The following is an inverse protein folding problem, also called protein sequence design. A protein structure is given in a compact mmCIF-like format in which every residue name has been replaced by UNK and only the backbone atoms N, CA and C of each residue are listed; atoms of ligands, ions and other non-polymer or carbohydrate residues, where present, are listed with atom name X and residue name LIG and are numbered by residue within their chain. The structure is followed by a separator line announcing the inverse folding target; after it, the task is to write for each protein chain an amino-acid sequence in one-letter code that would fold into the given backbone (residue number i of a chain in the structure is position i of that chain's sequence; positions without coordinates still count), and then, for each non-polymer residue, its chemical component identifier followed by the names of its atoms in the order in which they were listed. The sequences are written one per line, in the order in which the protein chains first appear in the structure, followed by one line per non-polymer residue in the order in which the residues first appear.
data_IF_455369284772
#
_entry.id   IF_455369284772
#
_cell.length_a   1.000
_cell.length_b   1.000
_cell.length_c   1.000
_cell.angle_alpha   90.00
_cell.angle_beta   90.00
_cell.angle_gamma   90.00
#
_symmetry.space_group_name_H-M   'P 1'
#
loop_
_entity.id
_entity.type
_entity.pdbx_description
1 polymer ?
#
# COMPACT_ATOMS: atom_id res chain seq x y z
N UNK A 1 52.85 1.74 -57.56
CA UNK A 1 52.46 1.12 -57.03
C UNK A 1 52.49 1.55 -55.04
N UNK A 2 51.08 2.22 -55.22
CA UNK A 2 50.43 1.60 -54.37
C UNK A 2 50.09 1.88 -52.79
N UNK A 3 50.16 2.28 -52.66
CA UNK A 3 48.70 2.61 -51.26
C UNK A 3 49.05 2.18 -49.37
N UNK A 4 48.34 2.81 -48.78
CA UNK A 4 47.21 3.44 -48.46
C UNK A 4 47.41 4.17 -46.86
N UNK A 5 46.61 4.95 -46.52
CA UNK A 5 46.72 5.03 -44.95
C UNK A 5 46.21 4.42 -43.94
N UNK A 6 45.68 4.23 -43.07
CA UNK A 6 44.94 3.92 -42.13
C UNK A 6 45.21 4.25 -40.73
N UNK A 7 45.10 5.21 -39.75
CA UNK A 7 43.81 5.47 -39.49
C UNK A 7 43.61 4.68 -37.28
N UNK A 8 43.58 4.95 -36.25
CA UNK A 8 43.62 4.81 -35.65
C UNK A 8 42.41 4.03 -35.21
N UNK A 9 43.07 2.66 -34.67
CA UNK A 9 41.97 1.67 -33.82
C UNK A 9 41.64 2.24 -32.40
N UNK A 10 41.36 3.12 -31.52
CA UNK A 10 40.90 3.29 -30.51
C UNK A 10 39.80 2.11 -30.20
N UNK A 11 39.95 1.17 -29.26
CA UNK A 11 39.18 0.23 -29.20
C UNK A 11 37.60 1.12 -28.33
N UNK A 12 36.67 0.65 -28.74
CA UNK A 12 35.31 1.49 -28.15
C UNK A 12 34.94 0.68 -26.53
N UNK A 13 35.52 1.40 -25.34
CA UNK A 13 35.19 0.64 -24.21
C UNK A 13 33.47 0.21 -23.89
N UNK A 14 33.61 -0.78 -23.14
CA UNK A 14 32.02 -1.26 -23.63
C UNK A 14 30.97 -0.55 -22.67
N UNK A 15 30.30 0.01 -23.18
CA UNK A 15 29.03 0.18 -22.43
C UNK A 15 28.53 -0.33 -21.47
N UNK A 16 28.42 0.94 -20.14
CA UNK A 16 27.59 -0.15 -19.11
C UNK A 16 26.19 -0.54 -19.86
N UNK A 17 25.82 -1.40 -20.01
CA UNK A 17 24.47 -1.96 -20.59
C UNK A 17 23.89 -2.22 -18.83
N UNK A 18 22.86 -1.25 -18.81
CA UNK A 18 22.04 -1.62 -17.78
C UNK A 18 21.08 -3.11 -18.35
N UNK A 19 21.69 -3.99 -17.36
CA UNK A 19 21.17 -5.38 -17.35
C UNK A 19 20.32 -5.48 -16.73
N UNK A 20 19.01 -5.55 -17.82
CA UNK A 20 17.44 -5.87 -17.14
C UNK A 20 18.06 -6.64 -16.03
N UNK A 21 17.32 -6.26 -14.02
CA UNK A 21 17.24 -7.04 -13.28
C UNK A 21 15.75 -8.09 -13.43
N UNK A 22 16.02 -8.90 -13.41
CA UNK A 22 15.28 -9.98 -13.66
C UNK A 22 14.33 -9.91 -12.76
N UNK A 23 12.74 -10.24 -13.22
CA UNK A 23 11.56 -10.01 -12.31
C UNK A 23 11.97 -11.63 -11.24
N UNK A 24 12.63 -11.38 -9.77
CA UNK A 24 12.44 -11.63 -8.96
C UNK A 24 10.85 -10.77 -8.46
N UNK A 25 9.75 -11.67 -8.08
CA UNK A 25 8.27 -11.00 -7.48
C UNK A 25 8.84 -11.12 -5.84
N UNK A 26 9.98 -9.96 -5.79
CA UNK A 26 9.27 -9.37 -4.24
C UNK A 26 8.23 -9.01 -4.30
N UNK A 27 7.68 -10.03 -2.70
CA UNK A 27 6.36 -9.27 -2.13
C UNK A 27 6.64 -7.63 -2.15
N UNK A 28 5.60 -7.32 -1.72
CA UNK A 28 5.43 -5.87 -1.78
C UNK A 28 6.32 -4.65 -2.08
N UNK A 29 6.53 -4.76 -3.41
CA UNK A 29 7.42 -3.38 -3.94
C UNK A 29 6.25 -2.71 -5.01
N UNK A 30 6.61 -1.31 -4.78
CA UNK A 30 5.90 -0.76 -5.55
C UNK A 30 6.48 -0.94 -7.20
N UNK A 31 5.59 -0.32 -7.95
CA UNK A 31 6.16 -0.67 -9.45
C UNK A 31 7.41 0.86 -9.75
N UNK A 32 7.60 0.36 -10.57
CA UNK A 32 8.83 2.00 -11.37
C UNK A 32 7.66 3.00 -11.92
N UNK A 33 7.79 4.01 -11.10
CA UNK A 33 7.13 5.38 -11.58
C UNK A 33 7.70 5.63 -13.06
N UNK A 34 6.55 6.73 -13.72
CA UNK A 34 7.02 7.17 -14.94
C UNK A 34 8.24 7.89 -14.83
N UNK A 35 9.16 7.62 -15.96
CA UNK A 35 10.13 8.61 -16.02
C UNK A 35 9.71 9.90 -15.91
N UNK A 36 8.90 10.48 -16.51
CA UNK A 36 8.26 12.01 -16.87
C UNK A 36 6.49 11.78 -16.38
N UNK A 37 6.26 12.64 -15.26
CA UNK A 37 5.20 13.15 -15.00
C UNK A 37 4.37 13.58 -15.81
N UNK A 38 2.64 13.11 -15.08
CA UNK A 38 1.65 13.60 -15.97
C UNK A 38 2.11 15.43 -16.14
N UNK A 39 1.98 16.14 -17.42
CA UNK A 39 1.85 17.25 -17.52
C UNK A 39 0.46 18.17 -17.15
N UNK A 40 0.58 19.12 -16.09
CA UNK A 40 -0.58 19.92 -15.95
C UNK A 40 -1.08 20.34 -16.90
N UNK A 41 -3.01 19.97 -16.63
CA UNK A 41 -3.68 20.46 -18.21
C UNK A 41 -3.78 19.21 -19.11
N UNK A 42 -2.57 18.38 -19.29
CA UNK A 42 -2.66 17.39 -20.51
C UNK A 42 -3.66 16.43 -20.53
N UNK A 43 -3.96 15.60 -21.50
CA UNK A 43 -4.86 15.27 -22.14
C UNK A 43 -4.73 13.34 -21.45
N UNK A 44 -3.47 13.19 -20.92
CA UNK A 44 -2.96 12.25 -20.13
C UNK A 44 -3.01 11.90 -18.72
N UNK A 45 -3.41 13.57 -18.18
CA UNK A 45 -3.53 13.91 -16.75
C UNK A 45 -4.96 13.36 -16.67
N UNK A 46 -6.12 14.20 -17.62
CA UNK A 46 -7.19 14.15 -17.53
C UNK A 46 -7.87 12.62 -17.46
N UNK A 47 -7.31 12.02 -17.99
CA UNK A 47 -7.24 10.81 -18.71
C UNK A 47 -7.06 9.80 -17.10
N UNK A 48 -6.05 9.99 -16.83
CA UNK A 48 -5.47 9.01 -15.31
C UNK A 48 -6.80 9.84 -14.34
N UNK A 49 -7.05 10.65 -13.92
CA UNK A 49 -8.05 11.03 -13.01
C UNK A 49 -9.27 10.78 -13.59
N UNK A 50 -9.59 10.46 -14.82
CA UNK A 50 -11.40 10.09 -14.92
C UNK A 50 -10.90 8.42 -14.49
N UNK A 51 -9.69 7.85 -14.97
CA UNK A 51 -9.58 6.61 -14.37
C UNK A 51 -9.82 6.03 -12.98
N UNK A 52 -8.94 6.85 -12.92
CA UNK A 52 -8.41 6.59 -10.89
C UNK A 52 -10.22 6.71 -10.08
N UNK A 53 -10.78 8.25 -10.33
CA UNK A 53 -12.05 8.63 -9.77
C UNK A 53 -13.06 7.15 -10.61
N UNK A 54 -13.17 6.60 -11.47
CA UNK A 54 -14.18 5.81 -11.61
C UNK A 54 -13.33 4.35 -11.19
N UNK A 55 -12.68 4.20 -11.20
CA UNK A 55 -11.56 3.10 -10.03
C UNK A 55 -12.35 2.94 -8.43
N UNK A 56 -12.18 4.38 -7.73
CA UNK A 56 -12.54 4.65 -6.87
C UNK A 56 -13.97 4.14 -6.49
N UNK A 57 -14.77 5.15 -7.23
CA UNK A 57 -15.88 5.10 -7.35
C UNK A 57 -16.47 3.12 -7.49
N UNK A 58 -16.12 2.69 -8.67
CA UNK A 58 -16.45 1.11 -8.71
C UNK A 58 -15.86 0.23 -7.14
N UNK A 59 -15.00 0.60 -6.86
CA UNK A 59 -14.69 -0.02 -5.08
C UNK A 59 -15.35 0.24 -4.15
N UNK A 60 -15.86 1.47 -4.15
CA UNK A 60 -16.99 1.93 -3.16
C UNK A 60 -18.46 1.42 -3.34
N UNK A 61 -18.89 1.13 -4.78
CA UNK A 61 -19.99 0.51 -4.85
C UNK A 61 -20.17 -0.95 -4.22
N UNK A 62 -18.90 -1.60 -4.79
CA UNK A 62 -19.15 -3.37 -4.14
C UNK A 62 -18.52 -2.91 -3.50
N UNK A 63 -18.07 -2.33 -2.17
CA UNK A 63 -17.97 -2.04 -0.80
C UNK A 63 -19.19 -1.66 -0.12
N UNK A 64 -20.25 -0.92 -0.58
CA UNK A 64 -21.41 -1.00 -0.21
C UNK A 64 -22.25 -1.96 -0.57
N UNK A 65 -22.28 -2.56 -1.59
CA UNK A 65 -23.19 -3.86 -1.94
C UNK A 65 -22.88 -5.35 -1.20
N UNK A 66 -21.98 -4.88 -0.39
CA UNK A 66 -21.33 -6.08 0.58
C UNK A 66 -22.83 -6.09 1.85
N UNK A 67 -23.38 -4.55 1.67
CA UNK A 67 -24.62 -4.52 2.50
C UNK A 67 -25.85 -4.65 2.24
N UNK A 68 -25.84 -4.94 0.96
CA UNK A 68 -27.14 -4.85 0.25
C UNK A 68 -27.52 -6.56 0.13
N UNK A 69 -28.96 -6.59 0.57
CA UNK A 69 -29.16 -8.65 0.97
C UNK A 69 -29.85 -8.93 -0.57
N UNK A 70 -29.34 -8.34 -1.33
CA UNK A 70 -29.97 -8.79 -3.37
C UNK A 70 -28.61 -8.77 -3.91
N UNK A 71 -28.25 -10.52 -4.04
CA UNK A 71 -27.17 -10.89 -4.96
C UNK A 71 -28.24 -10.52 -6.55
N UNK A 72 -27.69 -9.69 -7.13
CA UNK A 72 -28.47 -10.12 -8.09
C UNK A 72 -27.05 -10.36 -9.30
N UNK A 73 -27.33 -12.13 -9.24
CA UNK A 73 -26.18 -13.10 -9.71
C UNK A 73 -26.28 -12.58 -11.16
N UNK A 74 -26.64 -11.60 -11.82
CA UNK A 74 -26.61 -11.21 -13.55
C UNK A 74 -25.46 -10.57 -14.00
N UNK A 75 -25.23 -9.87 -13.02
CA UNK A 75 -24.52 -8.37 -13.35
C UNK A 75 -22.83 -8.77 -11.95
N UNK A 76 -22.04 -9.28 -12.86
CA UNK A 76 -20.39 -9.62 -12.54
C UNK A 76 -19.73 -7.86 -11.92
N UNK A 77 -20.03 -6.94 -12.42
CA UNK A 77 -19.63 -5.59 -12.29
C UNK A 77 -20.50 -5.06 -11.30
N UNK A 78 -21.41 -5.95 -10.77
CA UNK A 78 -22.47 -5.64 -9.23
C UNK A 78 -22.62 -6.22 -8.01
N UNK A 79 -21.82 -7.58 -8.53
CA UNK A 79 -21.15 -8.37 -6.55
C UNK A 79 -20.17 -7.44 -5.73
N UNK A 80 -20.85 -7.39 -4.74
CA UNK A 80 -19.92 -7.20 -3.42
C UNK A 80 -19.05 -7.81 -3.47
N UNK A 81 -18.08 -7.02 -2.45
CA UNK A 81 -17.10 -7.99 -1.94
C UNK A 81 -17.12 -8.81 -1.16
N UNK A 82 -17.00 -9.94 -1.11
CA UNK A 82 -17.47 -11.44 -0.01
C UNK A 82 -16.03 -11.37 0.50
N UNK A 83 -14.95 -11.11 0.35
CA UNK A 83 -14.02 -11.14 1.50
C UNK A 83 -13.15 -9.85 1.35
N UNK A 84 -12.00 -9.43 2.38
CA UNK A 84 -11.17 -8.56 2.00
C UNK A 84 -10.30 -8.56 1.20
N UNK A 85 -9.57 -9.83 0.62
CA UNK A 85 -8.55 -9.78 -0.20
C UNK A 85 -9.05 -9.57 -1.57
N UNK A 86 -10.44 -9.36 -1.89
CA UNK A 86 -10.25 -8.93 -2.94
C UNK A 86 -10.79 -7.54 -3.40
N UNK A 87 -10.97 -7.12 -1.85
CA UNK A 87 -10.99 -5.44 -1.71
C UNK A 87 -9.61 -4.95 -1.91
N UNK A 88 -8.44 -5.95 -0.80
CA UNK A 88 -7.02 -5.40 -1.29
C UNK A 88 -6.63 -5.35 -2.88
N UNK A 89 -7.15 -6.56 -3.10
CA UNK A 89 -6.61 -6.50 -4.83
C UNK A 89 -7.01 -5.74 -5.52
N UNK A 90 -8.33 -4.66 -5.66
CA UNK A 90 -8.65 -3.56 -6.22
C UNK A 90 -8.18 -2.33 -5.93
N UNK A 91 -7.87 -2.46 -4.82
CA UNK A 91 -7.11 -1.22 -4.17
C UNK A 91 -5.91 -1.28 -4.19
N UNK A 92 -5.19 -2.33 -4.07
CA UNK A 92 -3.33 -2.51 -5.06
C UNK A 92 -3.51 -1.95 -6.33
N UNK A 93 -4.32 -2.60 -7.48
CA UNK A 93 -4.06 -1.77 -8.60
C UNK A 93 -4.68 -0.48 -8.54
N UNK A 94 -5.38 0.57 -7.76
CA UNK A 94 -5.29 1.84 -7.72
C UNK A 94 -3.98 2.23 -6.99
N UNK A 95 -3.64 1.64 -6.27
CA UNK A 95 -2.17 2.26 -5.47
C UNK A 95 -1.27 1.82 -6.77
N UNK A 96 -1.47 1.34 -7.51
CA UNK A 96 -0.11 1.00 -8.30
C UNK A 96 -0.42 1.92 -9.71
N UNK A 97 -1.74 1.88 -10.07
CA UNK A 97 -1.99 3.14 -10.86
C UNK A 97 -1.45 4.67 -10.65
N UNK A 98 -2.07 4.95 -9.20
CA UNK A 98 -1.35 6.49 -8.96
C UNK A 98 0.08 6.31 -8.72
N UNK A 99 0.76 5.75 -8.11
CA UNK A 99 2.10 5.35 -7.80
C UNK A 99 3.16 5.92 -9.38
N UNK A 100 2.60 4.59 -10.59
CA UNK A 100 3.03 4.92 -11.75
C UNK A 100 2.86 6.14 -12.64
N UNK A 101 2.25 7.05 -12.20
CA UNK A 101 1.37 8.53 -12.51
C UNK A 101 2.80 9.34 -12.21
N UNK A 102 3.75 9.29 -11.27
CA UNK A 102 5.36 10.02 -11.20
C UNK A 102 4.79 11.61 -11.00
N UNK A 103 3.39 11.90 -10.59
CA UNK A 103 2.61 13.04 -10.52
C UNK A 103 2.16 13.40 -8.81
N UNK A 104 3.43 13.91 -8.23
CA UNK A 104 3.31 13.98 -6.52
C UNK A 104 1.99 14.88 -6.32
N UNK A 105 1.27 15.89 -6.95
CA UNK A 105 0.65 16.83 -6.63
C UNK A 105 -0.96 15.76 -7.25
N UNK A 106 -1.32 14.80 -7.66
CA UNK A 106 -1.77 13.45 -7.89
C UNK A 106 -1.99 12.98 -6.57
N UNK A 107 -0.37 11.90 -6.77
CA UNK A 107 -0.20 11.16 -6.14
C UNK A 107 -0.57 11.20 -4.52
N UNK A 108 -0.19 12.91 -3.83
CA UNK A 108 -0.18 12.75 -2.71
C UNK A 108 -2.09 12.64 -2.29
N UNK A 109 -2.96 13.26 -2.79
CA UNK A 109 -4.29 13.62 -2.57
C UNK A 109 -5.08 12.20 -2.40
N UNK A 110 -4.74 11.05 -3.90
CA UNK A 110 -5.13 10.35 -4.00
C UNK A 110 -4.85 8.89 -3.41
N UNK A 111 -3.59 9.31 -2.86
CA UNK A 111 -3.13 8.04 -1.78
C UNK A 111 -3.61 8.42 -0.26
N UNK A 112 -3.47 9.60 0.16
CA UNK A 112 -4.32 9.81 1.26
C UNK A 112 -6.18 9.12 0.85
N UNK A 113 -6.79 9.35 0.37
CA UNK A 113 -7.94 8.87 -0.46
C UNK A 113 -7.98 7.86 -0.29
N UNK A 114 -7.34 6.50 -0.39
CA UNK A 114 -7.15 5.62 -0.77
C UNK A 114 -6.73 4.66 0.84
N UNK A 115 -5.93 5.68 1.49
CA UNK A 115 -5.76 5.44 2.76
C UNK A 115 -6.67 5.20 3.76
N UNK A 116 -7.79 6.45 3.29
CA UNK A 116 -9.16 6.68 4.13
C UNK A 116 -10.04 5.37 3.86
N UNK A 117 -10.07 4.74 2.49
CA UNK A 117 -11.21 3.89 2.17
C UNK A 117 -10.29 2.29 2.94
N UNK A 118 -9.20 2.09 3.06
CA UNK A 118 -8.23 0.82 3.57
C UNK A 118 -8.88 1.10 5.03
N UNK A 119 -8.82 2.33 5.91
CA UNK A 119 -9.36 2.16 6.96
C UNK A 119 -11.09 1.88 7.56
N UNK A 120 -11.61 2.86 6.29
CA UNK A 120 -13.16 2.12 6.33
C UNK A 120 -13.22 1.02 6.17
N UNK A 121 -12.42 0.54 5.15
CA UNK A 121 -12.94 -0.85 4.97
C UNK A 121 -12.69 -2.06 6.17
N UNK A 122 -11.38 -2.09 6.56
CA UNK A 122 -11.00 -2.43 7.76
C UNK A 122 -11.77 -3.20 8.56
N UNK A 123 -12.74 -2.68 9.37
CA UNK A 123 -13.53 -3.29 10.68
C UNK A 123 -14.47 -3.62 9.71
N UNK A 124 -14.85 -3.70 8.57
CA UNK A 124 -15.77 -4.14 7.53
C UNK A 124 -15.74 -5.79 7.36
N UNK A 125 -14.69 -6.17 7.25
CA UNK A 125 -14.32 -7.71 7.49
C UNK A 125 -13.60 -8.65 8.38
N UNK A 126 -13.31 -10.03 8.21
CA UNK A 126 -12.58 -10.81 9.45
C UNK A 126 -11.16 -10.09 9.02
N UNK A 127 -10.26 -9.86 9.98
CA UNK A 127 -8.75 -9.55 9.55
C UNK A 127 -8.00 -10.53 9.20
N UNK A 128 -7.86 -10.14 7.97
CA UNK A 128 -6.58 -11.04 7.27
C UNK A 128 -5.45 -10.14 7.51
N UNK A 129 -4.41 -10.88 8.27
CA UNK A 129 -2.74 -10.14 8.44
C UNK A 129 -2.20 -10.36 7.09
N UNK A 130 -2.27 -11.11 5.94
CA UNK A 130 -1.12 -11.25 4.64
C UNK A 130 -1.53 -9.97 4.08
N UNK A 131 -3.28 -10.31 3.04
CA UNK A 131 -3.33 -9.02 2.45
C UNK A 131 -3.15 -7.50 2.95
N UNK A 132 -4.07 -7.66 4.26
CA UNK A 132 -3.55 -5.85 4.93
C UNK A 132 -2.61 -5.75 4.83
N UNK A 133 -1.32 -6.68 5.63
CA UNK A 133 0.11 -6.19 5.90
C UNK A 133 0.59 -5.88 4.11
N UNK A 134 0.25 -6.83 3.49
CA UNK A 134 1.05 -6.21 2.13
C UNK A 134 0.23 -5.15 1.53
N UNK A 135 -1.00 -4.74 1.52
CA UNK A 135 -1.29 -3.38 1.37
C UNK A 135 -0.51 -2.16 2.33
N UNK A 136 -0.98 -2.43 2.71
CA UNK A 136 -0.29 -0.93 3.89
C UNK A 136 1.22 -1.04 4.42
N UNK A 137 1.48 -2.18 3.95
CA UNK A 137 3.54 -1.98 3.54
C UNK A 137 3.54 -0.95 2.11
N UNK A 138 2.98 -1.46 1.39
CA UNK A 138 3.30 -0.96 0.03
C UNK A 138 2.54 0.61 -0.25
N UNK A 139 1.22 0.97 0.79
CA UNK A 139 0.78 2.75 1.22
C UNK A 139 2.27 2.98 1.96
N UNK A 140 3.10 2.64 3.24
CA UNK A 140 3.81 3.12 3.24
C UNK A 140 4.75 3.52 3.03
N UNK A 141 5.56 2.52 1.59
CA UNK A 141 6.64 2.71 1.20
C UNK A 141 6.27 3.98 0.16
N UNK A 142 5.17 3.99 -0.22
CA UNK A 142 4.66 5.10 -1.29
C UNK A 142 4.71 6.43 -0.03
N UNK A 143 4.17 6.52 0.84
CA UNK A 143 4.59 7.79 1.84
C UNK A 143 5.81 7.71 2.36
N UNK A 144 6.63 7.05 2.51
CA UNK A 144 7.86 7.27 2.60
C UNK A 144 9.00 7.59 1.92
N UNK A 145 8.57 7.24 0.18
CA UNK A 145 9.60 8.25 -0.44
C UNK A 145 8.62 9.34 -0.94
N UNK A 146 7.52 9.73 -0.91
CA UNK A 146 6.87 11.01 -1.14
C UNK A 146 7.68 12.17 -0.03
N UNK A 147 7.59 11.34 1.30
CA UNK A 147 7.86 12.20 2.66
C UNK A 147 9.81 12.45 2.73
N UNK A 148 10.02 11.74 1.85
CA UNK A 148 11.64 11.80 2.08
C UNK A 148 12.13 12.87 0.43
N UNK A 149 11.05 13.11 -0.19
CA UNK A 149 11.13 13.85 -1.58
C UNK A 149 11.69 15.15 -1.16
N UNK A 150 12.45 16.24 -1.84
CA UNK A 150 12.87 17.73 -2.22
C UNK A 150 12.63 18.13 -3.34
N UNK A 151 11.93 19.27 -3.30
CA UNK A 151 11.24 19.88 -4.39
C UNK A 151 12.58 20.54 -5.65
N UNK A 152 13.91 21.25 -4.54
CA UNK A 152 15.37 21.08 -5.23
C UNK A 152 16.01 20.10 -4.84
N UNK A 153 16.39 19.54 -5.15
CA UNK A 153 17.86 18.50 -5.21
C UNK A 153 18.99 19.32 -4.98
N UNK A 154 19.61 20.78 -5.74
CA UNK A 154 20.47 20.93 -6.19
C UNK A 154 20.93 22.14 -5.05
N UNK A 155 20.05 22.31 -4.23
CA UNK A 155 20.40 23.29 -2.45
C UNK A 155 20.43 22.08 -1.31
N UNK A 156 21.43 21.85 -1.25
CA UNK A 156 22.24 20.96 -0.75
C UNK A 156 21.93 21.22 1.28
N UNK A 157 21.52 22.70 1.31
CA UNK A 157 21.62 23.24 2.91
C UNK A 157 20.53 23.63 3.25
N UNK A 158 19.26 23.54 1.98
CA UNK A 158 17.68 24.47 2.85
C UNK A 158 17.16 23.16 3.72
N UNK A 159 17.64 23.14 4.98
CA UNK A 159 16.72 22.89 6.55
C UNK A 159 15.45 23.12 6.30
N UNK A 160 14.95 23.85 5.51
CA UNK A 160 13.46 24.44 5.78
C UNK A 160 12.57 23.39 5.19
N UNK A 161 11.56 22.97 5.91
CA UNK A 161 10.12 22.75 5.70
C UNK A 161 9.88 23.12 3.92
N UNK A 162 10.21 24.44 3.91
CA UNK A 162 10.26 25.01 2.29
C UNK A 162 10.81 23.98 1.46
N UNK A 163 11.71 23.29 1.07
CA UNK A 163 12.21 22.70 0.06
C UNK A 163 11.31 21.16 0.11
N UNK A 164 10.62 20.82 1.05
CA UNK A 164 9.95 19.77 1.39
C UNK A 164 9.08 19.42 -0.48
N UNK A 165 8.80 18.36 -0.65
CA UNK A 165 7.49 17.97 -1.71
C UNK A 165 6.57 18.20 -1.30
N UNK A 166 6.53 17.33 -0.41
CA UNK A 166 4.98 17.20 0.52
C UNK A 166 4.59 18.40 1.50
N UNK A 167 3.36 19.13 1.63
CA UNK A 167 2.97 20.44 2.58
C UNK A 167 3.15 19.81 4.01
N UNK A 168 3.50 20.62 4.45
CA UNK A 168 3.18 20.69 6.33
C UNK A 168 2.21 19.92 6.27
N UNK A 169 0.89 20.61 5.45
CA UNK A 169 -0.78 20.44 5.92
C UNK A 169 -0.59 18.80 5.50
N UNK A 170 -0.27 18.50 4.26
CA UNK A 170 0.02 17.34 3.63
C UNK A 170 0.56 16.46 4.67
N UNK A 171 1.35 16.40 5.36
CA UNK A 171 2.21 15.97 6.22
C UNK A 171 1.45 15.56 7.68
N UNK A 172 0.64 16.78 8.38
CA UNK A 172 -0.51 16.19 9.06
C UNK A 172 -1.16 15.36 8.52
N UNK A 173 -2.30 15.24 7.43
CA UNK A 173 -2.78 13.98 6.97
C UNK A 173 -2.45 13.10 7.12
N UNK A 174 -1.15 12.37 6.37
CA UNK A 174 -0.76 11.58 6.23
C UNK A 174 -0.23 10.55 7.86
N UNK A 175 0.06 11.49 8.26
CA UNK A 175 0.51 11.19 9.92
C UNK A 175 -1.17 10.95 10.78
N UNK A 176 -2.21 11.93 10.32
CA UNK A 176 -3.48 11.44 10.80
C UNK A 176 -4.27 10.69 10.63
N UNK A 177 -4.09 9.95 9.29
CA UNK A 177 -4.57 9.10 8.51
C UNK A 177 -3.98 7.41 8.96
N UNK A 178 -2.41 7.26 9.18
CA UNK A 178 -1.64 6.05 9.63
C UNK A 178 -1.81 5.92 10.88
N UNK A 179 -1.90 6.91 11.93
CA UNK A 179 -2.29 7.01 13.23
C UNK A 179 -4.01 6.02 13.53
N UNK A 180 -4.86 6.50 12.58
CA UNK A 180 -5.90 6.02 12.86
C UNK A 180 -6.31 4.56 12.05
N UNK A 181 -5.67 4.15 10.99
CA UNK A 181 -5.17 3.22 10.49
C UNK A 181 -4.78 1.65 11.30
N UNK A 182 -3.85 2.57 12.11
CA UNK A 182 -3.44 1.59 13.18
C UNK A 182 -4.09 1.18 14.28
N UNK A 183 -4.69 2.29 14.87
CA UNK A 183 -5.86 2.19 15.46
C UNK A 183 -6.89 1.08 15.23
N UNK A 184 -7.46 1.14 13.99
CA UNK A 184 -8.15 0.69 13.64
C UNK A 184 -8.24 -0.87 13.24
N UNK A 185 -7.08 -1.03 12.78
CA UNK A 185 -6.31 -2.45 12.98
C UNK A 185 -5.89 -3.43 13.77
N UNK A 186 -5.86 -2.46 14.99
CA UNK A 186 -6.04 -2.97 16.41
C UNK A 186 -7.22 -3.67 16.57
N UNK A 187 -7.93 -2.66 16.83
CA UNK A 187 -9.55 -2.94 17.27
C UNK A 187 -10.12 -4.05 16.24
N UNK A 188 -10.01 -3.90 14.85
CA UNK A 188 -10.28 -4.82 13.94
C UNK A 188 -10.13 -6.55 14.61
N UNK A 189 -8.33 -6.40 14.57
CA UNK A 189 -7.56 -7.72 15.39
C UNK A 189 -8.25 -8.02 16.81
N UNK A 190 -8.24 -7.54 17.54
CA UNK A 190 -8.61 -8.11 18.61
C UNK A 190 -10.29 -8.35 18.85
N UNK A 191 -11.62 -7.81 17.92
CA UNK A 191 -12.93 -8.13 17.60
C UNK A 191 -12.69 -9.62 17.21
N UNK A 192 -11.96 -9.63 16.15
CA UNK A 192 -12.12 -10.97 15.01
C UNK A 192 -11.65 -12.41 16.39
N UNK A 193 -10.71 -12.39 17.46
CA UNK A 193 -10.14 -12.83 18.08
C UNK A 193 -11.09 -12.97 19.32
N UNK A 194 -11.83 -12.28 19.64
CA UNK A 194 -12.83 -12.21 20.50
C UNK A 194 -13.72 -13.10 20.21
N UNK A 195 -14.00 -12.85 18.84
CA UNK A 195 -15.73 -13.84 18.18
C UNK A 195 -14.77 -15.52 18.36
N UNK A 196 -13.61 -15.89 17.68
CA UNK A 196 -13.35 -16.70 17.86
C UNK A 196 -13.42 -17.40 19.67
N UNK A 197 -12.78 -16.75 20.31
CA UNK A 197 -12.77 -17.49 22.30
C UNK A 197 -14.09 -17.63 22.62
N UNK A 198 -15.23 -17.11 21.42
CA UNK A 198 -16.56 -17.50 22.23
C UNK A 198 -17.32 -18.77 21.43
N UNK A 199 -16.66 -19.56 20.15
CA UNK A 199 -17.19 -20.57 19.43
C UNK A 199 -16.55 -21.81 20.03
N UNK A 200 -15.37 -22.02 21.02
CA UNK A 200 -14.55 -22.86 21.58
C UNK A 200 -15.50 -23.72 22.62
N UNK A 201 -16.75 -22.93 22.79
CA UNK A 201 -17.19 -22.92 24.58
C UNK A 201 -18.25 -24.07 24.33
N UNK A 202 -18.92 -24.33 22.77
CA UNK A 202 -20.03 -25.37 22.56
C UNK A 202 -19.97 -26.48 21.68
N UNK A 203 -18.44 -27.11 21.92
CA UNK A 203 -18.93 -28.82 22.02
C UNK A 203 -18.70 -29.80 23.31
N UNK A 204 -19.01 -30.82 23.28
CA UNK A 204 -19.40 -31.67 24.21
C UNK A 204 -18.29 -32.19 24.87
N UNK A 205 -18.69 -32.69 26.08
CA UNK A 205 -18.02 -34.06 26.61
C UNK A 205 -17.62 -34.90 26.47
N UNK A 206 -16.57 -35.10 25.77
CA UNK A 206 -15.74 -36.16 25.07
C UNK A 206 -14.60 -36.38 25.35
N UNK A 207 -14.06 -37.02 27.14
CA UNK A 207 -12.89 -37.39 27.16
C UNK A 207 -11.99 -37.79 26.19
N UNK A 208 -11.27 -37.14 25.76
CA UNK A 208 -9.99 -37.53 25.28
C UNK A 208 -8.59 -36.78 25.99
N UNK A 209 -8.14 -37.09 27.08
CA UNK A 209 -6.78 -36.36 27.87
C UNK A 209 -6.12 -37.01 26.42
N UNK A 210 -4.69 -36.15 26.10
CA UNK A 210 -3.77 -36.04 25.44
C UNK A 210 -3.74 -35.39 24.45
N UNK A 211 -4.51 -34.47 24.04
CA UNK A 211 -3.86 -33.11 23.15
C UNK A 211 -3.90 -31.49 23.10
N UNK A 212 -4.23 -31.52 24.36
CA UNK A 212 -4.58 -30.08 24.90
C UNK A 212 -3.34 -29.05 24.86
N UNK A 213 -1.96 -29.09 25.24
CA UNK A 213 -1.08 -28.45 25.23
C UNK A 213 -0.70 -28.03 24.31
N UNK A 214 -0.75 -28.42 22.99
CA UNK A 214 -0.09 -27.64 21.70
C UNK A 214 -0.91 -25.96 20.99
N UNK A 215 -2.06 -26.45 21.40
CA UNK A 215 -2.94 -24.99 21.01
C UNK A 215 -2.71 -24.20 20.86
N UNK A 216 -2.37 -24.08 22.78
CA UNK A 216 -2.45 -22.84 23.34
C UNK A 216 -1.24 -22.05 23.33
N UNK A 217 -0.28 -22.58 23.28
CA UNK A 217 1.16 -22.26 23.08
C UNK A 217 1.15 -21.22 21.89
N UNK A 218 0.94 -21.88 20.51
CA UNK A 218 0.42 -21.47 19.17
C UNK A 218 -0.48 -20.46 19.02
N UNK A 219 -1.54 -20.06 19.85
CA UNK A 219 -2.54 -19.42 19.85
C UNK A 219 -1.53 -17.93 20.46
N UNK A 220 -0.97 -18.08 21.28
CA UNK A 220 -0.38 -17.17 22.02
C UNK A 220 1.22 -16.39 21.24
N UNK A 221 1.77 -17.09 20.19
CA UNK A 221 2.71 -16.98 19.73
C UNK A 221 2.18 -16.27 18.35
N UNK A 222 0.92 -16.97 17.64
CA UNK A 222 0.36 -16.11 16.75
C UNK A 222 -0.15 -14.85 16.63
N UNK A 223 -0.83 -14.55 18.12
CA UNK A 223 -1.21 -13.27 19.03
C UNK A 223 0.10 -12.49 18.33
N UNK A 224 0.89 -12.66 19.39
CA UNK A 224 2.30 -11.84 19.11
C UNK A 224 3.11 -11.18 18.20
N UNK A 225 2.77 -12.12 17.18
CA UNK A 225 3.04 -12.26 15.84
C UNK A 225 2.42 -10.89 14.90
N UNK A 226 0.78 -11.19 15.39
CA UNK A 226 0.05 -10.18 14.86
C UNK A 226 0.25 -8.60 15.21
N UNK A 227 0.57 -8.82 16.64
CA UNK A 227 0.48 -7.24 17.29
C UNK A 227 2.02 -6.87 16.84
N UNK A 228 3.14 -7.58 16.50
CA UNK A 228 4.06 -7.00 16.06
C UNK A 228 4.06 -6.33 14.84
N UNK A 229 3.61 -6.92 14.00
CA UNK A 229 2.79 -6.69 12.56
C UNK A 229 2.41 -5.61 12.32
N UNK A 230 1.11 -5.62 13.25
CA UNK A 230 0.49 -4.11 13.26
C UNK A 230 1.39 -3.12 14.02
N UNK A 231 2.58 -3.63 15.00
CA UNK A 231 3.39 -2.56 15.57
C UNK A 231 3.92 -1.78 14.55
N UNK A 232 4.61 -2.17 13.63
CA UNK A 232 5.49 -1.81 12.22
C UNK A 232 4.73 -1.44 11.11
N UNK A 233 3.37 -1.10 11.06
CA UNK A 233 2.15 -0.52 10.24
C UNK A 233 3.09 0.53 10.08
N UNK A 234 2.86 1.10 8.87
CA UNK A 234 3.38 2.70 8.11
C UNK A 234 5.15 2.97 9.42
N UNK A 235 5.89 2.20 10.02
CA UNK A 235 6.90 2.85 10.70
C UNK A 235 8.02 3.54 9.96
N UNK A 236 8.22 3.58 8.35
CA UNK A 236 8.84 3.84 7.29
C UNK A 236 8.67 5.64 7.62
N UNK A 237 7.09 5.28 7.29
CA UNK A 237 6.38 7.10 6.95
C UNK A 237 6.78 7.90 8.23
N UNK A 238 6.08 7.00 9.66
CA UNK A 238 6.28 7.37 10.81
C UNK A 238 7.55 7.88 11.41
N UNK A 239 8.82 7.34 10.90
CA UNK A 239 9.54 7.77 11.22
C UNK A 239 10.50 9.18 10.63
N UNK A 240 10.07 8.99 9.65
CA UNK A 240 10.38 10.53 8.63
C UNK A 240 9.51 11.44 9.26
N UNK A 241 8.30 11.24 9.50
CA UNK A 241 7.24 12.17 10.12
C UNK A 241 8.11 12.68 11.53
N UNK A 242 8.16 11.97 12.49
CA UNK A 242 8.10 11.94 14.00
C UNK A 242 9.86 13.32 14.11
N UNK A 243 10.83 12.30 12.83
CA UNK A 243 12.14 13.79 12.46
C UNK A 243 11.97 14.60 12.44
N UNK A 244 10.59 14.94 11.59
CA UNK A 244 10.79 16.31 10.68
C UNK A 244 10.14 17.70 11.86
N UNK A 245 9.35 16.81 12.90
CA UNK A 245 8.13 17.78 13.82
C UNK A 245 8.88 18.17 15.60
N UNK A 246 10.20 17.92 15.56
CA UNK A 246 10.99 18.16 16.65
C UNK A 246 11.88 19.52 16.58
#
# INVERSE_FOLDING_TARGET
MEFVRNEGQSLPSPAPSSSLTAITKSASSLPTPRHYPLKPGSQKEIAFINYVDSKILHINRRYAKKFSSGRDETDEEARGYDDFENAVEDLEHVLDAIWVSGTPTLQIPYLLSLAGLIAEFLPSFPFNEGPTMHLVDKMDQAFAILLSQRKDSTVPFASDASNQLVSVTDRVRIRSVIESTRVIAVEASTKDRASADTQDASEGFTESEYEELTSADSNVQSRNSLNMSISRMYERSLSILGDSLG
#
